data_IF_023535332414
#
_entry.id   IF_023535332414
#
_cell.length_a   1.000
_cell.length_b   1.000
_cell.length_c   1.000
_cell.angle_alpha   90.00
_cell.angle_beta   90.00
_cell.angle_gamma   90.00
#
_symmetry.space_group_name_H-M   'P 1'
#
loop_
_entity.id
_entity.type
_entity.pdbx_description
1 polymer ?
#
# COMPACT_ATOMS: atom_id res chain seq x y z
N UNK A 1 5.67 -8.14 -29.89
CA UNK A 1 5.60 -7.97 -28.38
C UNK A 1 5.92 -6.52 -27.67
N UNK A 2 4.46 -6.03 -27.45
CA UNK A 2 4.80 -5.04 -26.69
C UNK A 2 5.72 -5.16 -25.34
N UNK A 3 6.92 -4.34 -25.41
CA UNK A 3 7.59 -4.24 -24.04
C UNK A 3 6.96 -4.04 -23.11
N UNK A 4 7.00 -4.76 -22.01
CA UNK A 4 6.46 -5.06 -20.63
C UNK A 4 6.81 -3.49 -19.88
N UNK A 5 6.07 -2.93 -20.18
CA UNK A 5 7.01 -1.07 -19.71
C UNK A 5 6.05 -0.90 -17.86
N UNK A 6 5.08 -1.54 -18.17
CA UNK A 6 4.25 -1.69 -17.09
C UNK A 6 4.82 -2.35 -15.81
N UNK A 7 5.73 -3.34 -16.10
CA UNK A 7 6.26 -3.91 -14.92
C UNK A 7 7.91 -2.58 -14.07
N UNK A 8 7.83 -1.87 -14.86
CA UNK A 8 8.31 -0.57 -13.91
C UNK A 8 7.87 -0.13 -12.46
N UNK A 9 6.40 -0.32 -12.32
CA UNK A 9 5.45 -0.21 -11.33
C UNK A 9 5.76 -1.44 -10.09
N UNK A 10 6.16 -2.46 -10.57
CA UNK A 10 6.64 -3.39 -9.21
C UNK A 10 7.84 -3.37 -9.17
N UNK A 11 8.15 -3.37 -7.71
CA UNK A 11 9.31 -3.45 -6.81
C UNK A 11 10.91 -4.55 -7.85
N UNK A 12 11.57 -4.17 -8.07
CA UNK A 12 12.63 -4.97 -8.70
C UNK A 12 13.00 -6.67 -8.43
N UNK A 13 12.95 -6.63 -7.45
CA UNK A 13 12.72 -8.58 -7.27
C UNK A 13 11.32 -8.71 -7.88
N UNK A 14 10.05 -8.29 -7.94
CA UNK A 14 9.09 -9.35 -8.37
C UNK A 14 9.16 -8.84 -9.93
N UNK A 15 9.67 -8.00 -10.43
CA UNK A 15 9.34 -8.09 -12.01
C UNK A 15 9.37 -9.76 -12.46
N UNK A 16 10.29 -10.48 -12.29
CA UNK A 16 10.99 -11.24 -12.65
C UNK A 16 9.75 -12.46 -12.65
N UNK A 17 9.22 -12.74 -11.03
CA UNK A 17 8.05 -13.52 -10.01
C UNK A 17 7.27 -12.76 -9.73
N UNK A 18 5.87 -12.33 -10.56
CA UNK A 18 4.49 -11.69 -10.13
C UNK A 18 3.62 -12.14 -10.35
N UNK A 19 2.87 -12.31 -9.63
CA UNK A 19 1.21 -13.19 -9.58
C UNK A 19 0.28 -12.23 -10.38
N UNK A 20 -0.69 -12.88 -10.70
CA UNK A 20 -1.34 -12.16 -11.61
C UNK A 20 -2.02 -11.14 -11.21
N UNK A 21 -2.73 -10.96 -9.93
CA UNK A 21 -2.94 -9.97 -9.22
C UNK A 21 -2.06 -8.52 -9.39
N UNK A 22 -0.74 -8.64 -8.89
CA UNK A 22 0.08 -7.56 -8.87
C UNK A 22 0.47 -7.20 -10.37
N UNK A 23 0.38 -8.30 -11.18
CA UNK A 23 0.41 -7.48 -13.11
C UNK A 23 -0.41 -6.41 -13.53
N UNK A 24 -2.16 -7.49 -13.26
CA UNK A 24 -3.46 -6.25 -13.23
C UNK A 24 -3.82 -5.10 -12.63
N UNK A 25 -2.69 -4.57 -11.51
CA UNK A 25 -2.37 -4.11 -10.46
C UNK A 25 -1.29 -2.84 -10.90
N UNK A 26 -0.35 -3.66 -11.76
CA UNK A 26 0.86 -2.77 -12.13
C UNK A 26 0.16 -1.91 -13.51
N UNK A 27 -0.22 -3.05 -14.43
CA UNK A 27 -1.05 -2.60 -15.50
C UNK A 27 -1.94 -1.15 -15.53
N UNK A 28 -2.83 -1.23 -14.89
CA UNK A 28 -3.55 -0.44 -14.07
C UNK A 28 -3.20 0.99 -13.58
N UNK A 29 -1.99 0.94 -12.92
CA UNK A 29 -1.50 1.72 -12.65
C UNK A 29 -0.50 2.24 -13.82
N UNK A 30 -0.24 2.26 -15.01
CA UNK A 30 0.83 2.51 -15.69
C UNK A 30 -0.20 3.12 -17.13
N UNK A 31 -1.71 2.44 -16.91
CA UNK A 31 -2.50 3.21 -17.44
C UNK A 31 -3.43 4.45 -16.75
N UNK A 32 -3.46 4.66 -15.62
CA UNK A 32 -3.41 5.78 -14.81
C UNK A 32 -2.39 6.97 -15.18
N UNK A 33 -1.51 6.26 -14.88
CA UNK A 33 0.00 7.55 -15.28
C UNK A 33 0.04 8.64 -17.00
N UNK A 34 -0.52 7.28 -17.59
CA UNK A 34 -0.48 7.96 -18.89
C UNK A 34 -2.37 8.70 -19.03
N UNK A 35 -3.16 8.33 -18.44
CA UNK A 35 -4.33 8.70 -18.97
C UNK A 35 -4.80 10.06 -18.20
N UNK A 36 -4.42 9.70 -16.72
CA UNK A 36 -5.00 11.08 -15.96
C UNK A 36 -3.84 12.27 -15.26
N UNK A 37 -4.51 13.08 -15.92
CA UNK A 37 -3.26 14.87 -15.74
C UNK A 37 -3.24 14.97 -14.27
N UNK A 38 -3.14 14.70 -13.55
CA UNK A 38 -3.17 14.96 -12.20
C UNK A 38 -2.46 13.69 -11.26
N UNK A 39 -2.21 12.33 -11.94
CA UNK A 39 -1.78 11.36 -11.35
C UNK A 39 -0.48 10.92 -12.16
N UNK A 40 -0.44 11.78 -13.18
CA UNK A 40 1.07 11.75 -14.20
C UNK A 40 2.24 12.51 -13.68
N UNK A 41 1.59 13.31 -12.66
CA UNK A 41 3.29 13.87 -12.12
C UNK A 41 3.48 12.93 -10.90
N UNK A 42 3.07 12.13 -10.51
CA UNK A 42 3.37 11.33 -8.63
C UNK A 42 3.47 9.94 -9.55
N UNK A 43 2.63 9.59 -9.62
CA UNK A 43 2.54 8.14 -10.34
C UNK A 43 3.91 7.65 -11.28
N UNK A 44 4.90 8.19 -12.00
CA UNK A 44 6.17 8.02 -12.93
C UNK A 44 7.18 6.92 -11.54
N UNK A 45 7.34 7.50 -10.48
CA UNK A 45 8.23 7.22 -9.37
C UNK A 45 7.74 6.12 -8.76
N UNK A 46 6.18 5.72 -8.42
CA UNK A 46 5.78 4.80 -7.69
C UNK A 46 5.67 4.04 -7.98
N UNK A 47 6.14 2.72 -6.68
CA UNK A 47 6.04 1.39 -7.34
C UNK A 47 5.24 0.63 -6.35
N UNK A 48 4.95 -0.16 -6.37
CA UNK A 48 4.24 -1.22 -5.54
C UNK A 48 4.84 -2.29 -4.76
N UNK A 49 5.31 -2.98 -3.97
CA UNK A 49 5.96 -4.21 -3.24
C UNK A 49 5.03 -5.32 -3.21
N UNK A 50 3.62 -5.33 -3.05
CA UNK A 50 2.63 -6.44 -3.19
C UNK A 50 1.54 -6.50 -3.41
N UNK A 51 0.44 -7.30 -3.93
CA UNK A 51 -0.77 -6.96 -3.46
C UNK A 51 -1.21 -8.55 -2.68
N UNK A 52 -1.94 -8.11 -2.15
CA UNK A 52 -3.01 -9.17 -1.19
C UNK A 52 -3.91 -8.99 -1.07
N UNK A 53 -5.25 -10.12 -2.02
CA UNK A 53 -6.65 -10.20 -1.81
C UNK A 53 -6.85 -10.93 -0.65
N UNK A 54 -7.76 -10.06 0.67
CA UNK A 54 -8.68 -10.74 1.34
C UNK A 54 -10.14 -10.78 1.26
N UNK A 55 -10.18 -12.16 0.82
CA UNK A 55 -11.77 -12.24 1.23
C UNK A 55 -11.82 -13.11 2.57
N UNK A 56 -13.14 -12.78 3.31
CA UNK A 56 -13.75 -13.04 4.31
C UNK A 56 -15.37 -13.46 3.94
N UNK A 57 -15.79 -14.88 4.74
CA UNK A 57 -17.07 -14.66 4.26
C UNK A 57 -18.24 -13.82 5.08
N UNK A 58 -18.09 -12.77 6.03
CA UNK A 58 -18.68 -11.80 6.87
C UNK A 58 -18.42 -10.58 5.32
N UNK A 59 -17.46 -10.74 4.72
CA UNK A 59 -17.84 -9.27 4.05
C UNK A 59 -17.89 -10.12 2.42
N UNK A 60 -18.89 -8.85 2.30
CA UNK A 60 -19.69 -8.70 0.64
C UNK A 60 -19.29 -8.79 -0.06
N UNK A 61 -17.73 -8.39 -0.54
CA UNK A 61 -16.40 -7.41 -1.40
C UNK A 61 -15.14 -7.88 -1.15
N UNK A 62 -14.45 -8.70 -1.56
CA UNK A 62 -12.87 -8.56 -1.58
C UNK A 62 -12.12 -7.47 -1.44
N UNK A 63 -11.44 -7.59 -0.17
CA UNK A 63 -10.50 -6.60 0.11
C UNK A 63 -9.32 -6.80 -0.50
N UNK A 64 -8.62 -5.80 -1.47
CA UNK A 64 -7.09 -5.68 -2.35
C UNK A 64 -6.30 -4.91 -1.13
N UNK A 65 -5.88 -5.28 -0.32
CA UNK A 65 -4.59 -4.82 -0.10
C UNK A 65 -3.49 -4.32 -0.51
N UNK A 66 -2.92 -3.10 -1.51
CA UNK A 66 -1.52 -2.51 -2.07
C UNK A 66 -0.71 -1.97 -1.59
N UNK A 67 0.61 -3.07 -1.28
CA UNK A 67 1.66 -2.76 -0.10
C UNK A 67 2.14 -2.05 -1.27
N UNK A 68 2.98 -0.63 -0.80
CA UNK A 68 4.02 -0.05 -1.44
C UNK A 68 4.91 0.66 -0.45
N UNK A 69 5.99 0.54 -0.66
CA UNK A 69 6.97 1.29 0.39
C UNK A 69 7.13 3.06 1.15
N UNK A 70 7.22 2.96 2.22
CA UNK A 70 6.89 3.71 3.15
C UNK A 70 7.35 4.97 2.31
N UNK A 71 8.59 5.24 1.44
CA UNK A 71 9.19 6.49 1.19
C UNK A 71 8.15 7.41 0.20
N UNK A 72 6.93 6.24 -0.16
CA UNK A 72 5.88 6.95 -0.83
C UNK A 72 4.59 7.30 -0.09
N UNK A 73 4.53 7.52 1.00
CA UNK A 73 3.76 7.78 1.96
C UNK A 73 3.23 9.17 1.71
N UNK A 74 3.98 10.59 2.09
CA UNK A 74 3.54 11.58 1.74
C UNK A 74 3.20 11.51 0.28
N UNK A 75 3.63 11.06 -0.80
CA UNK A 75 3.00 11.35 -1.95
C UNK A 75 1.90 10.46 -2.08
N UNK A 76 1.40 9.34 -1.60
CA UNK A 76 0.55 8.41 -1.97
C UNK A 76 -0.71 9.31 -0.88
N UNK A 77 -0.72 9.89 0.46
CA UNK A 77 -1.85 10.84 0.99
C UNK A 77 -2.08 11.99 0.28
N UNK A 78 -1.43 12.66 -0.61
CA UNK A 78 -1.68 13.85 -1.60
C UNK A 78 -2.72 13.00 -2.67
N UNK A 79 -2.48 11.78 -3.27
CA UNK A 79 -3.40 11.22 -3.98
C UNK A 79 -4.18 10.10 -4.03
N UNK A 80 -4.48 9.86 -2.58
CA UNK A 80 -4.79 8.80 -2.00
C UNK A 80 -6.22 8.32 -2.49
N UNK A 81 -6.82 9.44 -2.11
CA UNK A 81 -8.36 9.61 -2.66
C UNK A 81 -8.67 9.16 -3.95
N UNK A 82 -7.91 10.25 -4.84
CA UNK A 82 -7.75 10.14 -6.28
C UNK A 82 -7.62 8.63 -7.09
N UNK A 83 -6.68 7.73 -6.17
CA UNK A 83 -5.77 6.50 -6.93
C UNK A 83 -6.92 5.60 -6.27
N UNK A 84 -7.73 5.68 -5.29
CA UNK A 84 -8.28 4.46 -4.60
C UNK A 84 -9.53 4.63 -5.41
N UNK A 85 -10.37 5.26 -5.80
CA UNK A 85 -11.11 5.89 -6.67
C UNK A 85 -10.86 5.34 -8.29
N UNK A 86 -10.50 5.42 -8.84
CA UNK A 86 -9.67 4.91 -10.39
C UNK A 86 -9.40 3.64 -10.15
N UNK A 87 -8.34 3.01 -9.07
CA UNK A 87 -8.32 1.57 -9.18
C UNK A 87 -9.97 1.11 -8.54
N UNK A 88 -10.60 1.29 -7.94
CA UNK A 88 -11.82 0.63 -7.74
C UNK A 88 -12.72 0.37 -9.30
N UNK A 89 -12.63 1.77 -9.71
CA UNK A 89 -13.45 1.57 -10.76
C UNK A 89 -13.18 0.16 -11.63
N UNK A 90 -11.51 0.03 -11.71
CA UNK A 90 -10.76 -1.16 -12.78
C UNK A 90 -10.97 -2.65 -12.06
N UNK A 91 -11.18 -2.35 -10.79
CA UNK A 91 -11.34 -3.51 -10.02
C UNK A 91 -12.20 -3.72 -9.34
N UNK A 92 -13.39 -3.46 -10.55
CA UNK A 92 -15.12 -4.41 -9.75
C UNK A 92 -15.11 -5.31 -8.71
N UNK A 93 -15.72 -4.92 -7.79
CA UNK A 93 -15.79 -5.76 -6.97
C UNK A 93 -15.35 -6.02 -5.55
N UNK A 94 -14.14 -5.48 -6.16
CA UNK A 94 -12.81 -5.36 -4.50
C UNK A 94 -12.76 -3.75 -4.28
N UNK A 95 -12.95 -3.72 -2.87
CA UNK A 95 -12.43 -2.35 -2.24
C UNK A 95 -11.09 -2.45 -2.02
N UNK A 96 -10.66 -1.28 -2.53
CA UNK A 96 -9.04 -1.19 -2.43
C UNK A 96 -8.39 -0.09 -1.13
N UNK A 97 -7.21 -0.97 -0.69
CA UNK A 97 -6.70 -0.13 0.51
C UNK A 97 -5.59 -0.03 0.07
N UNK A 98 -4.46 1.28 0.91
CA UNK A 98 -3.56 1.14 -0.05
C UNK A 98 -2.52 1.71 1.44
N UNK A 99 -1.52 0.39 1.69
CA UNK A 99 -0.84 0.49 3.05
C UNK A 99 0.67 0.58 3.26
N UNK A 100 1.07 1.47 3.70
CA UNK A 100 2.76 1.61 3.59
C UNK A 100 3.11 0.40 4.20
N UNK A 101 4.34 -0.41 3.37
CA UNK A 101 5.06 -1.92 4.11
C UNK A 101 6.13 -1.21 5.17
N UNK A 102 5.74 -1.05 6.44
CA UNK A 102 6.56 -1.52 7.77
C UNK A 102 7.46 -2.74 8.14
N UNK A 103 8.93 -2.49 8.77
CA UNK A 103 8.80 -3.79 9.57
C UNK A 103 8.99 -3.51 11.14
N UNK A 104 8.49 -4.49 11.62
CA UNK A 104 8.13 -4.48 12.87
C UNK A 104 9.58 -5.27 13.82
N UNK A 105 10.30 -4.66 14.88
CA UNK A 105 11.55 -5.27 14.99
C UNK A 105 10.79 -5.63 16.40
N UNK A 106 10.87 -7.04 16.51
CA UNK A 106 10.94 -7.92 17.74
C UNK A 106 11.93 -7.33 18.76
N UNK A 107 10.83 -7.25 20.07
CA UNK A 107 11.56 -6.67 21.04
C UNK A 107 12.83 -7.31 21.50
N UNK A 108 13.78 -7.21 21.55
CA UNK A 108 15.11 -7.30 22.36
C UNK A 108 15.04 -7.47 23.35
N UNK A 109 15.52 -8.59 24.32
CA UNK A 109 15.69 -8.79 25.66
C UNK A 109 16.68 -8.34 26.34
N UNK A 110 18.07 -7.72 25.67
CA UNK A 110 19.13 -7.10 26.12
C UNK A 110 18.48 -5.50 26.22
N UNK A 111 18.76 -5.13 27.60
CA UNK A 111 18.30 -3.27 27.78
C UNK A 111 18.92 -2.65 27.02
N UNK A 112 20.53 -2.93 26.83
CA UNK A 112 21.12 -2.27 25.86
C UNK A 112 20.61 -1.99 24.18
N UNK A 113 19.76 -2.90 24.07
CA UNK A 113 19.39 -2.94 22.39
C UNK A 113 18.05 -2.53 22.26
N UNK A 114 17.43 -2.58 23.77
CA UNK A 114 16.20 -1.78 23.63
C UNK A 114 16.25 -0.08 23.52
N UNK A 115 17.09 0.24 24.35
CA UNK A 115 17.48 1.84 23.55
C UNK A 115 17.42 1.79 22.58
N UNK A 116 18.57 0.94 21.74
CA UNK A 116 18.79 1.30 20.62
C UNK A 116 17.89 1.44 19.24
N UNK A 117 16.38 0.56 19.82
CA UNK A 117 15.43 0.09 18.64
C UNK A 117 14.50 1.40 18.05
N UNK A 118 14.52 1.59 16.91
CA UNK A 118 13.72 2.82 16.64
C UNK A 118 12.34 2.99 16.72
N UNK A 119 11.51 4.00 17.23
CA UNK A 119 10.18 3.85 17.99
C UNK A 119 9.32 3.75 17.11
N UNK A 120 9.70 3.94 15.46
CA UNK A 120 8.86 3.92 14.46
C UNK A 120 9.35 2.35 14.29
N UNK A 121 9.38 1.40 14.13
CA UNK A 121 9.97 0.21 14.18
C UNK A 121 9.34 -0.53 15.36
N UNK A 122 8.86 -0.24 16.34
CA UNK A 122 8.27 -0.53 17.50
C UNK A 122 6.32 -1.14 17.01
N UNK A 123 5.65 -2.65 17.56
CA UNK A 123 4.59 -3.04 17.26
C UNK A 123 3.15 -1.80 17.11
N UNK A 124 3.42 -1.26 18.28
CA UNK A 124 2.68 -0.06 19.15
C UNK A 124 2.85 0.74 17.34
N UNK A 125 3.94 1.44 17.18
CA UNK A 125 3.83 2.55 16.24
C UNK A 125 3.29 1.88 14.65
N UNK A 126 3.79 1.16 14.41
CA UNK A 126 3.76 0.45 13.06
C UNK A 126 1.87 0.28 13.29
N UNK A 127 1.43 -0.24 13.94
CA UNK A 127 -0.08 -0.82 14.59
C UNK A 127 -1.19 0.45 14.36
N UNK A 128 -0.34 1.55 14.97
CA UNK A 128 -1.11 2.88 15.01
C UNK A 128 -1.00 3.84 13.14
N UNK A 129 0.60 3.40 12.74
CA UNK A 129 -0.11 3.88 11.43
C UNK A 129 -0.69 3.12 10.17
N UNK A 130 -0.52 1.94 10.59
CA UNK A 130 -1.05 1.07 9.89
C UNK A 130 -2.67 1.61 9.58
N UNK A 131 -2.97 1.65 10.71
CA UNK A 131 -4.65 1.78 11.05
C UNK A 131 -5.06 2.85 10.28
N UNK A 132 -4.19 4.42 10.71
CA UNK A 132 -3.91 5.38 10.13
C UNK A 132 -3.66 5.43 8.68
N UNK A 133 -3.27 4.59 7.71
CA UNK A 133 -2.97 3.86 6.52
C UNK A 133 -4.78 3.47 5.63
N UNK A 134 -5.46 3.10 6.74
CA UNK A 134 -6.94 2.16 6.54
C UNK A 134 -7.87 3.28 6.75
N UNK A 135 -8.10 4.32 7.43
CA UNK A 135 -8.82 4.94 7.65
C UNK A 135 -8.60 6.78 7.06
N UNK A 136 -7.59 6.72 6.44
CA UNK A 136 -7.69 8.07 5.47
C UNK A 136 -8.94 8.42 4.49
N UNK A 137 -9.36 9.51 4.32
CA UNK A 137 -8.35 10.56 4.92
C UNK A 137 -9.20 11.25 6.80
N UNK A 138 -10.29 10.09 7.41
CA UNK A 138 -10.27 10.34 8.22
C UNK A 138 -9.45 10.26 9.61
N UNK A 139 -9.20 10.99 10.57
CA UNK A 139 -8.71 10.72 11.99
C UNK A 139 -9.22 10.05 13.11
N UNK A 140 -7.95 9.24 13.76
CA UNK A 140 -8.71 8.34 15.00
C UNK A 140 -9.03 9.46 16.04
N UNK A 141 -10.15 10.13 17.03
CA UNK A 141 -10.68 10.75 17.70
C UNK A 141 -10.02 10.51 19.15
N UNK A 142 -10.23 8.88 19.51
CA UNK A 142 -9.68 8.35 20.57
C UNK A 142 -9.57 7.11 20.40
N UNK A 143 -9.17 6.50 21.51
CA UNK A 143 -9.14 4.62 21.81
C UNK A 143 -9.18 4.88 23.52
N UNK A 144 -10.40 3.44 24.12
CA UNK A 144 -10.45 2.88 24.80
C UNK A 144 -9.62 1.54 25.13
N UNK A 145 -9.16 0.99 25.83
CA UNK A 145 -9.20 -0.31 26.13
C UNK A 145 -10.15 -0.56 27.27
N UNK A 146 -10.90 -2.13 26.86
CA UNK A 146 -11.88 -2.28 28.24
C UNK A 146 -11.85 -3.53 28.73
#
# INVERSE_FOLDING_TARGET
MEAQNYLRKLRKLKRTKHTDVEDKVAKTLFDLETSHKTLKKQLPRFHINGVRIVSSPSLKKSVMVVFYPLRFLMLVRSIQRVLTAELEKKHTGSIVVLVAQRKITKRPSDVYKLQKVQRSRTSTAVFESILNDLIFPCDVVGRRWR
#
